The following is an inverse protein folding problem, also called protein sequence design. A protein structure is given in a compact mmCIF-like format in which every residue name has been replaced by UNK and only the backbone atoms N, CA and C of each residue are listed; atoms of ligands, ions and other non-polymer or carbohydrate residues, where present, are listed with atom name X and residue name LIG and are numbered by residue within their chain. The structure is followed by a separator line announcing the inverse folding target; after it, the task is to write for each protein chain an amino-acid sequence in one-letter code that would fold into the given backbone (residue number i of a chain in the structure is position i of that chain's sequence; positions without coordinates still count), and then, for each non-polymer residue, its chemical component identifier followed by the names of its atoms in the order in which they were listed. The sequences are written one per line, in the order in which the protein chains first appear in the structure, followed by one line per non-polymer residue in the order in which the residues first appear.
data_IF_196155453785
#
_entry.id   IF_196155453785
#
_cell.length_a   1.000
_cell.length_b   1.000
_cell.length_c   1.000
_cell.angle_alpha   90.00
_cell.angle_beta   90.00
_cell.angle_gamma   90.00
#
_symmetry.space_group_name_H-M   'P 1'
#
loop_
_entity.id
_entity.type
_entity.pdbx_description
1 polymer ?
#
# COMPACT_ATOMS: atom_id res chain seq x y z
N UNK A 1 -13.56 4.59 -16.04
CA UNK A 1 -13.74 4.80 -14.65
C UNK A 1 -13.65 6.33 -14.26
N UNK A 2 -14.60 6.89 -13.82
CA UNK A 2 -14.27 8.64 -13.47
C UNK A 2 -13.24 8.24 -12.10
N UNK A 3 -12.03 9.19 -11.91
CA UNK A 3 -11.15 9.02 -10.67
C UNK A 3 -11.48 10.16 -9.96
N UNK A 4 -12.38 9.57 -9.47
CA UNK A 4 -12.55 10.44 -8.04
C UNK A 4 -12.29 10.13 -6.53
N UNK A 5 -12.56 10.88 -5.97
CA UNK A 5 -12.26 10.11 -4.20
C UNK A 5 -12.69 8.97 -4.00
N UNK A 6 -14.01 8.84 -3.86
CA UNK A 6 -14.76 7.29 -3.66
C UNK A 6 -14.35 6.42 -4.21
N UNK A 7 -14.26 6.90 -5.40
CA UNK A 7 -13.60 5.51 -6.65
C UNK A 7 -11.78 5.01 -6.21
N UNK A 8 -11.26 6.09 -5.86
CA UNK A 8 -9.87 6.04 -5.54
C UNK A 8 -9.96 5.09 -3.70
N UNK A 9 -10.20 5.55 -3.31
CA UNK A 9 -10.50 4.61 -1.97
C UNK A 9 -10.89 3.27 -1.97
N UNK A 10 -11.91 2.99 -2.68
CA UNK A 10 -12.43 1.98 -3.52
C UNK A 10 -11.24 1.08 -3.35
N UNK A 11 -10.23 1.95 -4.56
CA UNK A 11 -9.22 0.89 -5.11
C UNK A 11 -8.12 0.65 -4.14
N UNK A 12 -7.85 1.41 -3.61
CA UNK A 12 -6.91 1.59 -2.11
C UNK A 12 -7.29 0.16 -1.33
N UNK A 13 -8.66 0.05 -1.12
CA UNK A 13 -9.14 -0.90 -0.23
C UNK A 13 -8.90 -2.44 -0.78
N UNK A 14 -9.57 -2.23 -2.25
CA UNK A 14 -9.99 -3.57 -3.13
C UNK A 14 -8.46 -3.92 -3.94
N UNK A 15 -7.54 -3.07 -3.97
CA UNK A 15 -6.69 -3.22 -4.99
C UNK A 15 -5.51 -3.57 -4.33
N UNK A 16 -4.86 -2.27 -3.67
CA UNK A 16 -3.85 -1.97 -3.14
C UNK A 16 -3.43 -2.72 -1.58
N UNK A 17 -4.39 -2.63 -0.62
CA UNK A 17 -4.00 -3.54 -0.05
C UNK A 17 -3.79 -4.96 -0.05
N UNK A 18 -5.24 -5.67 -1.22
CA UNK A 18 -4.81 -7.31 -1.40
C UNK A 18 -3.55 -7.26 -2.05
N UNK A 19 -2.88 -6.19 -2.66
CA UNK A 19 -1.71 -6.51 -3.39
C UNK A 19 -0.55 -6.52 -2.36
N UNK A 20 -0.77 -5.96 -1.33
CA UNK A 20 0.39 -5.83 -0.34
C UNK A 20 -0.03 -6.97 0.52
N UNK A 21 -1.11 -7.24 0.40
CA UNK A 21 -0.90 -8.89 1.66
C UNK A 21 -0.90 -10.11 0.59
N UNK A 22 -1.18 -9.45 -0.58
CA UNK A 22 -0.81 -11.15 -1.22
C UNK A 22 0.89 -10.82 -1.48
N UNK A 23 1.36 -9.66 -1.42
CA UNK A 23 3.12 -9.71 -1.80
C UNK A 23 3.65 -10.37 -0.37
N UNK A 24 3.06 -9.95 0.45
CA UNK A 24 3.57 -10.67 2.23
C UNK A 24 3.31 -11.92 1.88
N UNK A 25 2.23 -12.91 1.55
CA UNK A 25 1.61 -13.94 1.12
C UNK A 25 2.99 -15.08 0.42
N UNK A 26 2.99 -14.40 -0.70
CA UNK A 26 3.96 -14.71 -1.44
C UNK A 26 5.63 -14.56 -0.64
N UNK A 27 6.46 -13.94 0.20
CA UNK A 27 7.08 -13.71 0.86
C UNK A 27 7.61 -14.46 1.44
N UNK A 28 6.43 -14.84 2.62
CA UNK A 28 6.41 -15.99 3.86
C UNK A 28 5.79 -17.80 3.65
N UNK A 29 5.97 -17.76 2.24
CA UNK A 29 5.34 -18.38 1.66
C UNK A 29 5.91 -20.30 2.32
N UNK A 30 4.76 -20.66 3.33
CA UNK A 30 5.57 -21.67 3.89
C UNK A 30 5.86 -23.20 2.93
N UNK A 31 6.70 -24.06 3.91
CA UNK A 31 7.18 -25.28 3.46
C UNK A 31 6.32 -26.20 3.00
N UNK A 32 5.79 -27.23 2.26
CA UNK A 32 5.06 -28.39 2.54
C UNK A 32 5.13 -28.95 3.79
N UNK A 33 3.41 -29.64 4.53
CA UNK A 33 4.08 -30.03 5.78
C UNK A 33 4.44 -29.12 7.10
N UNK A 34 4.62 -27.86 6.43
CA UNK A 34 4.83 -26.50 7.85
C UNK A 34 3.43 -25.81 8.46
N UNK A 35 3.82 -25.64 9.90
CA UNK A 35 2.48 -25.28 10.27
C UNK A 35 2.87 -24.14 10.46
N UNK A 36 1.21 -23.39 9.87
CA UNK A 36 1.04 -22.12 9.10
C UNK A 36 0.62 -21.27 10.42
N UNK A 37 -0.03 -21.89 11.17
CA UNK A 37 -0.76 -21.09 12.64
C UNK A 37 -0.14 -19.40 12.51
N UNK A 38 0.57 -19.73 13.39
CA UNK A 38 1.82 -18.27 13.19
C UNK A 38 1.44 -17.42 12.29
N UNK A 39 1.78 -18.15 11.04
CA UNK A 39 1.96 -17.40 9.60
C UNK A 39 0.76 -16.76 8.84
N UNK A 40 0.16 -17.48 9.40
CA UNK A 40 -2.03 -17.02 9.39
C UNK A 40 -2.11 -15.81 10.46
N UNK A 41 -1.73 -16.07 11.63
CA UNK A 41 -1.90 -15.09 12.51
C UNK A 41 -1.16 -14.03 11.69
N UNK A 42 0.03 -13.92 11.87
CA UNK A 42 0.76 -12.73 11.15
C UNK A 42 0.13 -12.00 9.37
N UNK A 43 -0.32 -12.62 9.37
CA UNK A 43 -0.88 -12.39 8.01
C UNK A 43 -2.49 -11.54 7.52
N UNK A 44 -2.75 -12.04 8.96
CA UNK A 44 -4.36 -11.48 9.28
C UNK A 44 -3.86 -9.84 10.39
N UNK A 45 -2.77 -10.29 11.25
CA UNK A 45 -2.01 -9.05 11.35
C UNK A 45 -2.17 -7.96 10.93
N UNK A 46 -1.41 -8.21 9.90
CA UNK A 46 -0.80 -7.40 9.08
C UNK A 46 -2.07 -7.08 8.62
N UNK A 47 -2.79 -7.56 7.48
CA UNK A 47 -4.27 -7.00 7.10
C UNK A 47 -5.15 -6.14 7.84
N UNK A 48 -5.28 -6.45 8.82
CA UNK A 48 -5.74 -5.59 9.99
C UNK A 48 -4.97 -4.46 10.02
N UNK A 49 -3.60 -4.21 10.34
CA UNK A 49 -2.80 -3.31 10.57
C UNK A 49 -2.97 -1.94 9.22
N UNK A 50 -3.08 -2.56 8.21
CA UNK A 50 -2.82 -1.57 7.17
C UNK A 50 -3.88 -0.68 7.35
N UNK A 51 -4.00 0.57 7.10
CA UNK A 51 -4.86 1.60 7.39
C UNK A 51 -4.25 3.08 6.26
N UNK A 52 -5.04 3.61 6.37
CA UNK A 52 -5.19 5.15 5.26
C UNK A 52 -5.24 6.72 6.29
N UNK A 53 -4.82 7.49 5.54
CA UNK A 53 -5.05 8.62 6.43
C UNK A 53 -4.95 10.59 5.36
N UNK A 54 -6.28 10.72 4.97
CA UNK A 54 -6.53 11.55 4.04
C UNK A 54 -5.37 13.05 4.26
N UNK A 55 -4.84 13.56 3.08
CA UNK A 55 -4.10 14.51 3.49
C UNK A 55 -4.59 15.67 1.98
N UNK A 56 -3.95 16.74 1.73
CA UNK A 56 -4.67 17.75 0.87
C UNK A 56 -4.30 17.12 -0.46
N UNK A 57 -3.27 16.62 -0.81
CA UNK A 57 -3.03 16.52 -1.87
C UNK A 57 -2.63 14.87 -2.03
N UNK A 58 -2.64 14.42 -1.04
CA UNK A 58 -2.08 12.64 -0.89
C UNK A 58 -2.79 11.78 0.34
N UNK A 59 -2.96 10.62 0.16
CA UNK A 59 -3.30 9.64 0.81
C UNK A 59 -2.28 9.32 1.52
N UNK A 60 -2.02 9.02 2.74
CA UNK A 60 -0.95 8.16 3.45
C UNK A 60 -1.15 6.76 3.79
N UNK A 61 -0.78 6.03 3.32
CA UNK A 61 -0.90 4.63 3.47
C UNK A 61 0.12 4.64 4.86
N UNK A 62 -0.69 4.23 6.07
CA UNK A 62 0.17 3.30 7.34
C UNK A 62 -0.27 1.53 7.06
N UNK A 63 1.14 1.00 7.59
CA UNK A 63 1.00 -0.04 8.48
C UNK A 63 1.72 -0.27 9.72
N UNK A 64 0.62 -0.93 10.53
CA UNK A 64 0.76 -0.76 11.85
C UNK A 64 1.32 -2.82 12.08
N UNK A 65 2.10 -3.17 11.97
CA UNK A 65 2.88 -4.71 11.89
C UNK A 65 2.77 -5.24 13.40
N UNK A 66 2.02 -5.86 13.86
CA UNK A 66 2.05 -6.94 15.20
C UNK A 66 2.34 -6.26 16.48
N UNK A 67 1.23 -5.43 16.78
CA UNK A 67 1.25 -4.32 17.81
C UNK A 67 3.03 -2.94 17.60
N UNK A 68 3.27 -3.29 17.12
CA UNK A 68 4.23 -2.24 16.39
C UNK A 68 4.09 -1.00 16.23
N UNK A 69 5.33 0.58 15.99
CA UNK A 69 5.21 1.39 15.49
C UNK A 69 4.55 2.10 14.29
N UNK A 70 3.93 2.00 14.23
CA UNK A 70 2.76 3.13 12.79
C UNK A 70 4.27 3.50 11.78
N UNK A 71 3.70 2.79 10.44
CA UNK A 71 5.11 3.16 9.49
C UNK A 71 4.62 3.50 7.80
N UNK A 72 4.91 4.75 7.80
CA UNK A 72 4.52 5.25 5.89
C UNK A 72 5.00 4.19 5.27
N UNK A 73 3.57 3.36 4.77
CA UNK A 73 4.18 2.99 3.74
C UNK A 73 4.58 3.62 2.62
N UNK A 74 3.74 4.29 2.19
CA UNK A 74 3.44 5.08 0.62
C UNK A 74 2.31 5.84 0.78
N UNK A 75 2.59 7.01 -0.21
CA UNK A 75 1.55 8.05 -0.27
C UNK A 75 0.49 7.60 -1.63
N UNK A 76 -0.04 8.31 -1.60
CA UNK A 76 -1.07 8.00 -3.18
C UNK A 76 -1.53 9.13 -3.42
N UNK A 77 -1.49 9.71 -4.62
CA UNK A 77 -1.72 10.98 -5.11
C UNK A 77 -3.49 10.67 -5.22
N UNK A 78 -4.36 12.14 -4.53
CA UNK A 78 -5.56 12.61 -4.51
C UNK A 78 -6.05 13.23 -5.56
N UNK A 79 -5.04 14.39 -5.57
CA UNK A 79 -5.29 15.60 -6.65
C UNK A 79 -4.06 15.32 -7.22
N UNK A 80 -4.77 15.61 -8.91
CA UNK A 80 -3.34 16.17 -9.69
C UNK A 80 -2.14 16.85 -9.19
N UNK A 81 -1.51 17.00 -9.28
CA UNK A 81 0.19 17.48 -9.05
C UNK A 81 0.89 17.64 -10.31
N UNK A 82 1.97 18.51 -10.27
CA UNK A 82 2.69 18.39 -11.50
C UNK A 82 3.78 17.20 -11.54
N UNK A 83 3.39 16.65 -12.48
CA UNK A 83 4.36 15.16 -12.96
C UNK A 83 3.05 13.87 -12.50
N UNK A 84 2.12 13.98 -11.67
CA UNK A 84 1.44 12.88 -11.31
C UNK A 84 -0.20 12.70 -11.25
N UNK A 85 -0.86 12.19 -11.49
CA UNK A 85 -1.84 11.43 -11.71
C UNK A 85 -2.60 11.22 -10.58
N UNK A 86 -3.91 11.47 -10.70
CA UNK A 86 -4.60 10.57 -9.46
C UNK A 86 -4.73 9.52 -9.00
N UNK A 87 -4.26 8.34 -8.27
CA UNK A 87 -3.71 7.20 -7.71
C UNK A 87 -2.13 6.67 -8.24
N UNK A 88 -1.31 7.71 -8.69
CA UNK A 88 -0.30 7.49 -8.97
C UNK A 88 0.52 7.52 -7.24
N UNK A 89 1.34 6.43 -6.82
CA UNK A 89 1.72 5.78 -5.87
C UNK A 89 3.15 6.30 -5.54
N UNK A 90 3.44 6.61 -4.65
CA UNK A 90 4.89 7.68 -4.39
C UNK A 90 5.69 6.87 -3.22
N UNK A 91 6.76 6.65 -3.52
CA UNK A 91 7.57 6.32 -2.03
C UNK A 91 7.25 7.49 -1.13
N UNK A 92 7.60 6.83 0.58
CA UNK A 92 7.62 7.78 1.54
C UNK A 92 8.93 8.42 1.50
N UNK A 93 9.00 9.51 1.93
CA UNK A 93 10.22 10.15 2.12
C UNK A 93 10.32 10.38 3.81
N UNK A 94 9.62 10.55 4.65
CA UNK A 94 9.09 10.72 5.71
C UNK A 94 7.45 10.05 6.08
N UNK A 95 7.24 10.98 7.63
CA UNK A 95 6.28 10.88 8.10
C UNK A 95 5.40 11.52 7.28
N UNK A 96 5.45 12.41 6.62
CA UNK A 96 4.33 13.77 6.16
C UNK A 96 4.47 14.31 4.33
N UNK A 97 5.65 13.23 4.11
CA UNK A 97 5.42 13.76 2.63
C UNK A 97 5.98 12.14 1.76
N UNK A 98 6.31 12.10 0.39
CA UNK A 98 6.69 11.61 -0.36
C UNK A 98 7.85 11.79 -1.06
N UNK A 99 8.60 10.94 -1.60
CA UNK A 99 9.44 11.40 -2.60
C UNK A 99 9.34 11.79 -4.22
N UNK A 100 9.41 12.71 -4.37
CA UNK A 100 8.59 13.51 -5.75
C UNK A 100 9.61 13.55 -6.76
N UNK A 101 10.31 12.13 -6.79
CA UNK A 101 11.49 11.49 -8.06
C UNK A 101 10.62 11.10 -9.05
N UNK A 102 9.97 9.78 -8.62
CA UNK A 102 9.28 8.90 -9.90
C UNK A 102 7.78 8.46 -9.24
N UNK A 103 6.96 7.82 -9.91
CA UNK A 103 5.82 6.75 -9.63
C UNK A 103 6.03 5.74 -9.99
N UNK A 104 5.15 4.79 -8.62
CA UNK A 104 5.93 3.32 -8.47
C UNK A 104 4.61 2.27 -8.94
N UNK A 105 3.75 3.30 -9.46
CA UNK A 105 2.41 2.56 -10.04
C UNK A 105 1.26 3.29 -9.53
N UNK A 106 0.31 3.01 -10.02
CA UNK A 106 -0.86 3.36 -10.02
C UNK A 106 -1.75 2.64 -9.66
N UNK A 107 -2.91 2.99 -8.35
CA UNK A 107 -3.97 2.11 -7.76
C UNK A 107 -4.99 1.29 -8.91
N UNK A 108 -5.00 2.29 -9.69
CA UNK A 108 -5.91 1.74 -10.56
C UNK A 108 -5.96 1.03 -12.00
N UNK A 109 -4.26 0.66 -11.55
CA UNK A 109 -3.40 -0.40 -12.73
C UNK A 109 -2.60 -1.88 -12.08
N UNK A 110 -3.14 -2.58 -11.97
CA UNK A 110 -2.93 -3.86 -11.34
C UNK A 110 -1.33 -4.49 -11.78
N UNK A 111 -1.14 -4.04 -13.10
CA UNK A 111 0.15 -4.70 -13.97
C UNK A 111 1.49 -3.61 -13.60
N UNK A 112 0.76 -2.62 -12.77
CA UNK A 112 2.16 -1.55 -12.30
C UNK A 112 2.61 -1.06 -11.46
N UNK A 113 2.27 -2.79 -10.55
CA UNK A 113 2.48 -2.57 -9.12
C UNK A 113 3.36 -3.65 -8.44
N UNK A 114 4.46 -4.31 -9.52
CA UNK A 114 5.40 -5.18 -9.14
C UNK A 114 6.67 -4.73 -8.39
N UNK A 115 6.62 -3.19 -8.26
CA UNK A 115 7.88 -2.16 -7.79
C UNK A 115 6.84 -2.26 -6.36
N UNK A 116 5.96 -2.36 -6.24
CA UNK A 116 5.38 -2.03 -4.46
C UNK A 116 5.19 -3.81 -3.72
N UNK A 117 5.70 -3.58 -2.28
CA UNK A 117 5.47 -4.92 -1.95
C UNK A 117 4.79 -4.29 -0.59
N UNK A 118 5.03 -5.57 0.22
CA UNK A 118 4.48 -5.48 1.37
C UNK A 118 5.22 -4.17 2.49
N UNK A 119 6.77 -4.16 2.31
CA UNK A 119 7.83 -3.39 2.81
C UNK A 119 7.55 -2.23 2.70
N UNK A 120 6.84 -1.79 1.18
CA UNK A 120 7.45 -0.08 0.86
C UNK A 120 7.47 -0.36 -1.01
N UNK A 121 7.39 0.89 -1.39
CA UNK A 121 7.27 1.08 -2.69
C UNK A 121 8.39 1.35 -3.03
N UNK A 122 9.22 0.65 -3.95
CA UNK A 122 10.51 0.55 -4.16
C UNK A 122 10.55 1.98 -5.35
#
# INVERSE_FOLDING_TARGET
MDRNETTLIEAIETTYFQHLVSSYEGWSKPKPGEDTTIRDQMLKEFAEGLSFKKGRNYIKIISSRNGGNKTVHSFIVLKPTKGYEIGDILKAAGWNAPATNFKRGNVFELWSLPAVTWTGAG
#
